data_IF_041137356536
#
_entry.id   IF_041137356536
#
_cell.length_a   1.000
_cell.length_b   1.000
_cell.length_c   1.000
_cell.angle_alpha   90.00
_cell.angle_beta   90.00
_cell.angle_gamma   90.00
#
_symmetry.space_group_name_H-M   'P 1'
#
loop_
_entity.id
_entity.type
_entity.pdbx_description
1 polymer ?
#
# COMPACT_ATOMS: atom_id res chain seq x y z
N UNK A 1 1.84 -0.03 -28.24
CA UNK A 1 2.66 -0.64 -27.38
C UNK A 1 1.54 -0.52 -25.73
N UNK A 2 1.33 -1.49 -25.23
CA UNK A 2 1.05 -1.40 -23.59
C UNK A 2 1.52 -0.70 -22.92
N UNK A 3 1.02 0.52 -22.12
CA UNK A 3 1.83 0.81 -21.23
C UNK A 3 1.41 0.98 -19.84
N UNK A 4 1.97 0.60 -19.05
CA UNK A 4 2.01 0.04 -17.57
C UNK A 4 2.58 1.31 -16.45
N UNK A 5 2.08 1.76 -15.73
CA UNK A 5 2.41 2.84 -14.56
C UNK A 5 2.25 2.28 -13.31
N UNK A 6 3.12 1.55 -12.79
CA UNK A 6 3.09 1.34 -11.24
C UNK A 6 3.94 2.21 -10.55
N UNK A 7 3.20 2.85 -8.92
CA UNK A 7 3.35 3.67 -8.18
C UNK A 7 3.07 3.77 -6.82
N UNK A 8 3.98 4.27 -6.09
CA UNK A 8 3.01 4.38 -4.70
C UNK A 8 4.16 6.00 -4.55
N UNK A 9 3.36 6.68 -3.25
CA UNK A 9 3.89 8.20 -2.82
C UNK A 9 4.44 7.98 -1.59
N UNK A 10 5.48 8.79 -1.04
CA UNK A 10 6.13 8.16 0.13
C UNK A 10 5.07 8.14 1.16
N UNK A 11 4.79 7.71 2.59
CA UNK A 11 3.38 7.09 2.78
C UNK A 11 3.64 7.71 4.54
N UNK A 12 4.90 8.87 4.83
CA UNK A 12 5.67 8.92 6.14
C UNK A 12 4.35 9.97 6.79
N UNK A 13 4.11 10.67 5.84
CA UNK A 13 2.86 11.54 6.44
C UNK A 13 1.13 11.00 6.71
N UNK A 14 1.11 9.60 6.26
CA UNK A 14 0.06 9.11 6.67
C UNK A 14 -0.08 7.95 7.59
N UNK A 15 1.16 7.66 7.67
CA UNK A 15 1.35 6.27 8.82
C UNK A 15 0.82 6.41 10.31
N UNK A 16 0.11 5.84 10.63
CA UNK A 16 0.04 5.46 12.13
C UNK A 16 1.16 5.63 13.33
N UNK A 17 2.33 5.19 12.30
CA UNK A 17 3.90 5.50 13.22
C UNK A 17 3.94 6.96 13.23
N UNK A 18 3.50 7.63 12.33
CA UNK A 18 4.58 9.12 12.37
C UNK A 18 3.79 9.53 13.50
N UNK A 19 4.54 9.97 15.14
CA UNK A 19 4.38 10.47 16.27
C UNK A 19 3.54 12.01 15.66
N UNK A 20 4.66 12.79 15.08
CA UNK A 20 4.00 13.97 15.07
C UNK A 20 3.50 15.08 13.80
N UNK A 21 2.79 15.24 13.42
CA UNK A 21 2.32 15.56 12.07
C UNK A 21 2.17 15.20 11.02
N UNK A 22 1.17 14.11 11.63
CA UNK A 22 0.24 12.80 10.76
C UNK A 22 -0.80 13.88 9.99
N UNK A 23 -0.67 13.92 8.58
CA UNK A 23 -1.92 14.37 8.00
C UNK A 23 -3.10 13.17 7.85
N UNK A 24 -4.17 14.09 8.14
CA UNK A 24 -5.80 13.19 8.19
C UNK A 24 -6.49 13.58 6.89
N UNK A 25 -5.92 14.43 6.41
CA UNK A 25 -6.87 15.31 5.29
C UNK A 25 -6.35 15.23 4.20
N UNK A 26 -6.96 15.25 3.05
CA UNK A 26 -6.57 15.46 1.78
C UNK A 26 -5.43 16.40 1.13
N UNK A 27 -4.46 17.27 2.39
CA UNK A 27 -4.21 18.20 2.03
C UNK A 27 -2.40 18.09 2.51
N UNK A 28 -1.83 19.06 2.59
CA UNK A 28 -0.13 18.85 3.05
C UNK A 28 0.50 18.46 2.06
N UNK A 29 1.72 17.73 2.95
CA UNK A 29 3.07 17.52 1.73
C UNK A 29 2.88 16.16 1.54
N UNK A 30 2.39 15.50 1.84
CA UNK A 30 1.76 13.97 1.69
C UNK A 30 1.17 13.78 0.49
N UNK A 31 0.01 15.03 0.54
CA UNK A 31 -0.66 14.86 -0.78
C UNK A 31 -0.30 15.16 -1.67
N UNK A 32 0.64 16.37 -1.82
CA UNK A 32 1.31 16.76 -2.85
C UNK A 32 2.21 15.82 -3.71
N UNK A 33 3.15 14.87 -2.70
CA UNK A 33 3.73 13.89 -3.24
C UNK A 33 3.01 12.48 -4.00
N UNK A 34 1.62 12.46 -3.35
CA UNK A 34 0.65 11.92 -4.22
C UNK A 34 0.13 12.69 -5.76
N UNK A 35 0.10 14.21 -5.38
CA UNK A 35 0.20 14.24 -6.95
C UNK A 35 0.39 14.41 -7.77
N UNK A 36 1.92 14.11 -7.84
CA UNK A 36 2.93 13.50 -8.64
C UNK A 36 2.82 12.35 -9.10
N UNK A 37 2.32 11.45 -8.87
CA UNK A 37 1.58 10.42 -8.87
C UNK A 37 0.71 10.42 -10.26
N UNK A 38 -0.29 11.20 -10.11
CA UNK A 38 -1.90 11.76 -10.50
C UNK A 38 -0.61 12.35 -11.82
N UNK A 39 -0.04 13.13 -11.58
CA UNK A 39 0.56 14.51 -13.08
C UNK A 39 1.20 12.79 -13.70
N UNK A 40 2.21 12.00 -13.45
CA UNK A 40 2.96 11.29 -13.95
C UNK A 40 1.49 10.12 -14.81
N UNK A 41 0.52 9.87 -14.01
CA UNK A 41 -0.73 9.54 -14.63
C UNK A 41 -1.10 10.19 -15.86
N UNK A 42 -1.46 11.20 -15.95
CA UNK A 42 -1.76 12.27 -16.48
C UNK A 42 -0.93 12.25 -18.33
N UNK A 43 0.56 12.76 -18.18
CA UNK A 43 1.54 12.92 -18.77
C UNK A 43 1.81 11.44 -19.80
N UNK A 44 1.76 10.15 -18.86
CA UNK A 44 2.07 8.85 -19.48
C UNK A 44 1.02 8.48 -20.10
N UNK A 45 -0.60 8.70 -19.93
CA UNK A 45 -1.65 8.05 -20.16
C UNK A 45 -1.29 6.46 -20.38
N UNK A 46 -1.23 5.93 -19.10
CA UNK A 46 -1.05 4.33 -19.03
C UNK A 46 -2.75 3.38 -19.52
N UNK A 47 -2.61 2.33 -20.23
CA UNK A 47 -3.26 2.02 -20.42
C UNK A 47 -4.08 0.95 -19.07
N UNK A 48 -2.81 0.94 -18.12
CA UNK A 48 -3.19 0.12 -16.57
C UNK A 48 -2.12 0.64 -15.94
N UNK A 49 -2.45 0.83 -14.56
CA UNK A 49 -1.79 1.80 -13.58
C UNK A 49 -2.24 1.02 -12.18
N UNK A 50 -1.48 0.85 -11.33
CA UNK A 50 -1.77 0.83 -10.07
C UNK A 50 -0.92 1.85 -8.91
N UNK A 51 -1.58 2.17 -8.36
CA UNK A 51 -1.03 2.70 -6.96
C UNK A 51 -1.20 2.01 -5.78
N UNK A 52 0.08 2.08 -5.02
CA UNK A 52 0.08 1.52 -3.38
C UNK A 52 0.01 2.19 -2.44
N UNK A 53 -0.02 2.32 -0.92
CA UNK A 53 0.03 3.06 0.15
C UNK A 53 -0.52 2.62 1.68
N UNK A 54 0.05 2.32 2.11
CA UNK A 54 -0.34 2.29 3.78
C UNK A 54 -1.82 2.14 4.09
N UNK A 55 -2.17 1.13 4.82
CA UNK A 55 -4.03 1.12 4.66
C UNK A 55 -4.25 1.89 5.94
N UNK A 56 -3.28 2.31 6.78
CA UNK A 56 -3.34 3.42 8.16
C UNK A 56 -3.86 4.54 7.63
N UNK A 57 -3.49 5.18 6.37
CA UNK A 57 -3.90 6.35 5.35
C UNK A 57 -5.16 6.66 6.11
N UNK A 58 -5.26 8.10 6.33
CA UNK A 58 -6.98 8.08 7.14
C UNK A 58 -8.05 8.28 6.22
N UNK A 59 -9.41 8.54 6.43
CA UNK A 59 -10.32 7.77 5.59
C UNK A 59 -10.54 8.02 4.54
N UNK A 60 -10.54 10.45 5.22
CA UNK A 60 -10.98 11.44 4.09
C UNK A 60 -10.05 11.20 2.86
N UNK A 61 -8.30 10.66 3.01
CA UNK A 61 -7.25 10.71 2.24
C UNK A 61 -7.79 9.45 1.04
N UNK A 62 -7.57 8.23 1.78
CA UNK A 62 -8.11 6.98 0.77
C UNK A 62 -9.40 7.43 -0.03
N UNK A 63 -10.52 8.18 0.47
CA UNK A 63 -11.95 8.39 -0.50
C UNK A 63 -11.04 9.41 -1.66
N UNK A 64 -10.16 10.37 -1.20
CA UNK A 64 -10.42 11.42 -2.06
C UNK A 64 -9.02 11.03 -3.11
N UNK A 65 -7.92 10.33 -3.27
CA UNK A 65 -7.29 9.01 -3.68
C UNK A 65 -8.22 7.80 -4.35
N UNK A 66 -9.56 7.34 -4.21
CA UNK A 66 -10.37 6.75 -4.72
C UNK A 66 -11.18 7.68 -6.28
N UNK A 67 -11.62 9.25 -5.75
CA UNK A 67 -12.15 10.23 -6.40
C UNK A 67 -10.95 9.89 -7.83
N UNK A 68 -9.83 10.91 -7.24
CA UNK A 68 -9.02 11.27 -8.27
C UNK A 68 -8.28 10.13 -9.18
N UNK A 69 -8.43 8.88 -8.83
CA UNK A 69 -8.02 7.56 -9.54
C UNK A 69 -9.10 7.22 -10.42
N UNK A 70 -10.28 7.68 -10.18
CA UNK A 70 -11.69 6.91 -10.33
C UNK A 70 -11.84 5.71 -9.98
N UNK A 71 -11.75 5.00 -9.16
CA UNK A 71 -11.29 3.62 -8.75
C UNK A 71 -11.77 3.31 -7.06
N UNK A 72 -12.21 2.11 -6.73
CA UNK A 72 -12.56 1.54 -5.63
C UNK A 72 -10.56 1.25 -5.37
N UNK A 73 -10.88 1.33 -3.69
CA UNK A 73 -9.45 1.00 -3.28
C UNK A 73 -9.66 -0.50 -2.75
N UNK A 74 -8.72 -1.36 -2.97
CA UNK A 74 -8.83 -2.65 -2.34
C UNK A 74 -7.47 -3.07 -1.17
N UNK A 75 -7.81 -3.17 0.26
CA UNK A 75 -7.29 -3.78 0.83
C UNK A 75 -6.55 -5.34 1.00
N UNK A 76 -5.07 -5.33 0.64
CA UNK A 76 -4.64 -6.94 0.99
C UNK A 76 -3.59 -6.90 2.06
N UNK A 77 -3.65 -7.93 2.61
CA UNK A 77 -2.57 -8.45 3.53
C UNK A 77 -1.71 -9.10 3.07
N UNK A 78 -0.17 -8.84 2.68
CA UNK A 78 0.50 -10.00 2.31
C UNK A 78 0.85 -11.17 3.30
N UNK A 79 0.13 -10.75 4.40
CA UNK A 79 0.35 -12.52 5.69
C UNK A 79 -1.02 -13.80 4.39
N UNK A 80 -1.41 -13.11 3.38
CA UNK A 80 -2.43 -13.81 2.63
C UNK A 80 -2.00 -15.05 1.89
N UNK A 81 -0.73 -14.83 1.39
CA UNK A 81 0.38 -14.95 0.30
C UNK A 81 1.94 -15.30 1.39
N UNK A 82 2.21 -14.65 2.24
CA UNK A 82 3.70 -14.60 2.52
C UNK A 82 3.31 -14.81 4.30
N UNK A 83 4.89 -15.09 4.57
CA UNK A 83 4.30 -15.32 6.19
C UNK A 83 4.78 -13.65 6.84
N UNK A 84 3.94 -12.61 5.74
CA UNK A 84 4.89 -11.37 6.86
C UNK A 84 3.13 -10.62 6.72
N UNK A 85 2.88 -10.43 8.20
CA UNK A 85 2.00 -8.94 7.76
C UNK A 85 2.24 -7.63 7.49
N UNK A 86 1.50 -7.21 6.22
CA UNK A 86 1.75 -6.24 5.63
C UNK A 86 0.27 -6.04 5.24
N UNK A 87 -0.46 -4.64 5.57
CA UNK A 87 -1.47 -4.58 5.20
C UNK A 87 -1.15 -2.86 3.92
N UNK A 88 -1.74 -3.15 3.65
CA UNK A 88 -1.84 -1.94 2.24
C UNK A 88 -2.84 -2.10 1.25
N UNK A 89 -3.32 -0.67 0.85
CA UNK A 89 -4.61 -0.60 0.09
C UNK A 89 -3.71 -0.47 -1.38
N UNK A 90 -4.29 -0.97 -2.51
CA UNK A 90 -4.24 -0.57 -3.70
C UNK A 90 -5.39 -0.44 -4.72
N UNK A 91 -5.25 0.90 -5.63
CA UNK A 91 -5.72 1.45 -6.57
C UNK A 91 -5.41 1.47 -8.03
N UNK A 92 -6.16 0.37 -8.80
CA UNK A 92 -5.97 0.16 -10.53
C UNK A 92 -7.29 -0.47 -11.06
N UNK A 93 -7.30 -0.44 -12.09
CA UNK A 93 -8.23 0.00 -13.30
C UNK A 93 -7.62 -1.27 -13.60
N UNK A 94 -8.43 -2.74 -13.42
CA UNK A 94 -8.42 -4.19 -13.61
C UNK A 94 -8.97 -5.32 -12.64
N UNK A 95 -9.38 -5.80 -13.02
CA UNK A 95 -10.53 -6.46 -12.19
C UNK A 95 -9.02 -7.75 -11.51
N UNK A 96 -9.00 -7.88 -9.86
CA UNK A 96 -8.52 -8.65 -9.37
C UNK A 96 -9.09 -8.97 -7.63
N UNK A 97 -8.99 -10.47 -7.85
CA UNK A 97 -9.39 -11.50 -6.68
C UNK A 97 -8.96 -11.11 -5.36
N UNK A 98 -9.49 -11.10 -4.37
CA UNK A 98 -8.42 -10.96 -2.73
C UNK A 98 -7.93 -12.63 -3.18
N UNK A 99 -6.36 -12.43 -3.00
CA UNK A 99 -5.59 -13.80 -2.50
C UNK A 99 -6.52 -14.43 -1.68
N UNK A 100 -6.21 -15.68 -1.98
CA UNK A 100 -6.88 -16.70 -0.93
C UNK A 100 -5.64 -17.20 0.00
N UNK A 101 -6.09 -17.12 1.21
CA UNK A 101 -5.17 -17.47 2.60
C UNK A 101 -4.75 -18.77 1.87
N UNK A 102 -2.71 -18.59 2.19
CA UNK A 102 -2.22 -20.02 1.67
C UNK A 102 -1.64 -20.21 2.95
N UNK A 103 -1.86 -19.99 4.55
CA UNK A 103 -1.42 -20.10 5.44
C UNK A 103 0.16 -20.53 5.72
N UNK A 104 1.04 -19.54 4.83
CA UNK A 104 2.35 -19.24 5.12
C UNK A 104 2.72 -18.90 6.65
N UNK A 105 3.06 -19.75 7.32
CA UNK A 105 4.20 -19.19 8.77
C UNK A 105 5.57 -18.89 8.69
N UNK A 106 5.90 -17.92 9.51
CA UNK A 106 7.11 -17.71 9.66
C UNK A 106 8.26 -18.77 9.76
N UNK A 107 7.38 -20.25 10.35
CA UNK A 107 8.45 -20.96 11.01
C UNK A 107 8.92 -22.30 9.64
N UNK A 108 7.74 -21.36 8.25
CA UNK A 108 7.92 -22.71 6.71
C UNK A 108 8.98 -21.69 6.21
N UNK A 109 9.58 -20.85 6.39
CA UNK A 109 10.36 -20.11 5.97
C UNK A 109 12.04 -19.80 6.54
N UNK A 110 11.82 -20.14 7.49
CA UNK A 110 13.23 -20.37 8.64
C UNK A 110 13.78 -21.64 8.00
N UNK A 111 14.99 -21.55 8.06
CA UNK A 111 16.00 -22.04 7.50
C UNK A 111 16.52 -23.27 8.89
N UNK A 112 16.53 -22.62 10.04
CA UNK A 112 16.81 -23.34 11.20
C UNK A 112 15.51 -22.75 12.22
N UNK A 113 14.64 -23.90 12.82
CA UNK A 113 13.29 -23.67 13.48
C UNK A 113 14.23 -23.29 15.29
N UNK A 114 14.59 -22.07 15.22
CA UNK A 114 14.31 -21.66 16.65
C UNK A 114 12.77 -21.34 16.96
N UNK A 115 12.99 -22.24 17.99
CA UNK A 115 11.29 -21.61 18.13
C UNK A 115 10.38 -21.12 19.14
N UNK A 116 11.84 -20.89 20.19
CA UNK A 116 11.93 -19.85 20.62
C UNK A 116 11.96 -18.32 20.90
N UNK A 117 12.42 -18.21 19.62
CA UNK A 117 12.54 -16.23 19.32
C UNK A 117 11.53 -16.03 18.41
N UNK A 118 10.51 -15.91 18.46
CA UNK A 118 9.49 -15.35 18.21
C UNK A 118 9.77 -14.00 17.57
N UNK A 119 10.53 -14.06 16.22
CA UNK A 119 10.74 -13.07 15.87
C UNK A 119 9.01 -12.09 14.80
N UNK A 120 8.67 -11.28 15.66
CA UNK A 120 7.78 -10.23 15.18
C UNK A 120 8.76 -9.67 13.60
N UNK A 121 8.68 -9.95 12.73
CA UNK A 121 8.67 -9.36 11.52
C UNK A 121 7.79 -8.34 11.53
N UNK A 122 7.91 -7.03 12.39
CA UNK A 122 7.29 -5.87 12.11
C UNK A 122 7.94 -5.34 10.22
N UNK A 123 6.48 -5.14 9.88
CA UNK A 123 7.03 -4.46 8.36
C UNK A 123 7.88 -3.10 9.31
N UNK A 124 9.41 -2.85 8.38
CA UNK A 124 10.08 -1.78 8.22
C UNK A 124 8.59 -0.54 8.66
N UNK A 125 8.84 -0.02 9.24
CA UNK A 125 7.88 1.58 9.32
C UNK A 125 8.20 1.96 7.79
N UNK A 126 7.52 2.71 7.31
CA UNK A 126 7.55 3.08 6.02
C UNK A 126 8.48 4.29 5.80
N UNK A 127 9.06 4.18 5.05
CA UNK A 127 10.52 4.53 5.09
C UNK A 127 10.52 6.06 4.96
#
# INVERSE_FOLDING_TARGET
MLKLLIGGSPCTYWSVAQKKGREVEAEGFGWELFKNYLLAKEKFKPDFFLYENNKSAAPPIKAQISRELNTDLMHINSALVSAQNRERFYAFNWEVPQPTDRGILLKDILETADTEKHYTLSAPLCP
#
